data_IF_886561357426
#
_entry.id   IF_886561357426
#
_cell.length_a   1.000
_cell.length_b   1.000
_cell.length_c   1.000
_cell.angle_alpha   90.00
_cell.angle_beta   90.00
_cell.angle_gamma   90.00
#
_symmetry.space_group_name_H-M   'P 1'
#
loop_
_entity.id
_entity.type
_entity.pdbx_description
1 polymer ?
#
# COMPACT_ATOMS: atom_id res chain seq x y z
N UNK A 1 10.98 14.65 -1.33
CA UNK A 1 10.06 15.27 -1.88
C UNK A 1 9.28 14.78 -3.16
N UNK A 2 8.09 14.62 -3.32
CA UNK A 2 7.09 14.04 -4.32
C UNK A 2 7.69 14.41 -5.61
N UNK A 3 7.82 13.06 -6.23
CA UNK A 3 8.42 13.28 -8.22
C UNK A 3 7.27 14.42 -9.03
N UNK A 4 7.04 14.72 -10.31
CA UNK A 4 6.37 15.29 -10.55
C UNK A 4 5.38 14.09 -11.24
N UNK A 5 4.35 14.74 -11.67
CA UNK A 5 3.32 13.85 -12.16
C UNK A 5 3.31 14.30 -13.86
N UNK A 6 3.35 13.14 -14.76
CA UNK A 6 3.71 13.52 -16.50
C UNK A 6 2.29 12.99 -16.78
N UNK A 7 1.81 13.30 -17.67
CA UNK A 7 1.06 13.00 -18.60
C UNK A 7 1.17 13.03 -20.34
N UNK A 8 0.50 12.48 -21.07
CA UNK A 8 0.74 12.66 -22.67
C UNK A 8 -0.24 13.10 -23.34
N UNK A 9 -1.62 12.73 -22.38
CA UNK A 9 -3.03 13.16 -24.05
C UNK A 9 -3.09 14.62 -23.22
N UNK A 10 -3.82 15.51 -24.00
CA UNK A 10 -4.61 16.42 -23.06
C UNK A 10 -5.83 16.35 -22.49
N UNK A 11 -6.33 15.75 -22.74
CA UNK A 11 -7.88 15.24 -21.89
C UNK A 11 -7.80 15.14 -20.54
N UNK A 12 -6.44 14.74 -20.18
CA UNK A 12 -6.12 13.96 -18.95
C UNK A 12 -5.54 15.35 -18.17
N UNK A 13 -5.13 16.58 -18.46
CA UNK A 13 -4.43 18.05 -18.00
C UNK A 13 -5.41 18.13 -16.67
N UNK A 14 -6.32 18.14 -16.66
CA UNK A 14 -7.77 18.70 -15.52
C UNK A 14 -7.44 17.78 -13.94
N UNK A 15 -7.37 16.42 -14.77
CA UNK A 15 -7.22 15.38 -14.09
C UNK A 15 -5.88 14.67 -12.94
N UNK A 16 -5.03 15.33 -14.10
CA UNK A 16 -3.62 15.54 -13.75
C UNK A 16 -2.99 16.39 -12.47
N UNK A 17 -3.55 17.87 -13.25
CA UNK A 17 -3.22 18.90 -12.08
C UNK A 17 -4.19 18.60 -10.62
N UNK A 18 -5.40 18.18 -10.59
CA UNK A 18 -6.09 17.82 -9.54
C UNK A 18 -5.13 16.67 -8.76
N UNK A 19 -4.85 15.65 -9.35
CA UNK A 19 -4.50 14.65 -8.53
C UNK A 19 -2.84 14.83 -7.89
N UNK A 20 -2.08 15.99 -9.10
CA UNK A 20 -0.70 16.73 -8.05
C UNK A 20 -0.69 17.18 -7.41
N UNK A 21 -2.14 18.03 -7.43
CA UNK A 21 -2.21 19.30 -6.20
C UNK A 21 -2.41 18.32 -4.86
N UNK A 22 -3.37 17.34 -4.65
CA UNK A 22 -3.68 16.19 -3.65
C UNK A 22 -1.88 15.86 -3.38
N UNK A 23 -1.44 15.03 -4.36
CA UNK A 23 0.06 14.84 -3.65
C UNK A 23 1.09 15.93 -3.14
N UNK A 24 0.59 17.25 -3.69
CA UNK A 24 2.20 18.53 -3.30
C UNK A 24 2.94 18.19 -4.23
N UNK A 25 2.47 18.14 -5.96
CA UNK A 25 3.76 17.97 -6.59
C UNK A 25 2.97 18.85 -7.76
N UNK A 26 3.97 18.80 -8.67
CA UNK A 26 3.48 19.68 -10.15
C UNK A 26 2.75 18.43 -11.40
N UNK A 27 2.03 18.85 -12.01
CA UNK A 27 2.03 18.03 -13.41
C UNK A 27 2.51 18.68 -14.52
N UNK A 28 2.68 17.91 -15.30
CA UNK A 28 3.88 18.53 -16.44
C UNK A 28 3.37 17.52 -17.84
N UNK A 29 3.12 18.07 -18.68
CA UNK A 29 2.73 17.49 -20.31
C UNK A 29 4.01 16.99 -20.84
N UNK A 30 4.15 15.94 -20.76
CA UNK A 30 5.30 15.10 -21.52
C UNK A 30 5.34 14.23 -22.33
N UNK A 31 5.93 13.39 -22.91
CA UNK A 31 5.91 11.76 -23.72
C UNK A 31 7.71 11.81 -23.28
N UNK A 32 7.88 12.27 -22.80
CA UNK A 32 9.65 11.79 -22.48
C UNK A 32 10.47 12.06 -21.05
N UNK A 33 9.69 11.01 -20.30
CA UNK A 33 10.37 11.42 -18.95
C UNK A 33 10.42 10.20 -18.96
N UNK A 34 12.32 9.56 -18.74
CA UNK A 34 13.11 8.46 -18.78
C UNK A 34 14.27 8.66 -18.04
N UNK A 35 14.21 9.81 -17.06
CA UNK A 35 15.61 9.74 -16.40
C UNK A 35 15.64 10.30 -15.58
N UNK A 36 14.31 10.37 -14.91
CA UNK A 36 13.85 10.48 -13.32
C UNK A 36 13.05 10.21 -12.70
N UNK A 37 12.52 9.89 -11.24
CA UNK A 37 11.43 9.09 -10.74
C UNK A 37 10.42 9.99 -10.90
N UNK A 38 9.27 9.71 -11.47
CA UNK A 38 8.22 10.38 -11.88
C UNK A 38 6.32 9.76 -11.69
N UNK A 39 5.78 10.18 -10.78
CA UNK A 39 4.26 9.51 -11.55
C UNK A 39 3.57 9.87 -12.80
N UNK A 40 2.95 8.80 -13.24
CA UNK A 40 2.61 9.01 -14.92
C UNK A 40 1.09 8.56 -14.89
N UNK A 41 0.25 9.73 -15.08
CA UNK A 41 -1.02 9.06 -15.34
C UNK A 41 -1.47 8.55 -17.00
N UNK A 42 -2.15 7.35 -16.96
CA UNK A 42 -2.39 7.53 -18.43
C UNK A 42 -3.55 7.15 -18.45
N UNK A 43 -4.80 6.48 -19.56
CA UNK A 43 -5.70 5.45 -19.56
C UNK A 43 -6.04 4.61 -18.72
N UNK A 44 -4.45 3.77 -18.38
CA UNK A 44 -4.33 2.74 -17.56
C UNK A 44 -4.17 2.87 -16.17
N UNK A 45 -4.53 3.83 -15.75
CA UNK A 45 -4.32 4.87 -14.57
C UNK A 45 -3.13 5.49 -14.39
N UNK A 46 -3.12 5.67 -12.49
CA UNK A 46 -1.72 6.47 -11.92
C UNK A 46 -0.74 4.70 -11.89
N UNK A 47 0.42 5.52 -12.15
CA UNK A 47 1.92 4.49 -12.11
C UNK A 47 2.78 5.68 -11.36
N UNK A 48 3.78 4.66 -11.10
CA UNK A 48 5.35 5.58 -10.54
C UNK A 48 6.18 4.61 -11.26
N UNK A 49 7.32 5.15 -11.96
CA UNK A 49 8.71 5.25 -12.38
C UNK A 49 9.74 5.32 -11.39
N UNK A 50 10.41 4.48 -11.68
CA UNK A 50 11.79 4.86 -10.91
C UNK A 50 12.94 4.18 -11.85
N UNK A 51 14.13 4.97 -12.22
CA UNK A 51 14.94 4.95 -13.28
C UNK A 51 16.05 3.77 -12.90
N UNK A 52 16.72 3.57 -11.78
CA UNK A 52 17.27 2.59 -10.62
C UNK A 52 16.50 1.31 -10.40
N UNK A 53 14.88 0.95 -10.79
CA UNK A 53 14.54 -0.07 -10.40
C UNK A 53 14.69 -1.01 -11.77
N UNK A 54 15.09 -2.12 -11.41
CA UNK A 54 15.15 -3.72 -12.30
C UNK A 54 14.40 -3.79 -13.42
N UNK A 55 13.43 -3.75 -12.62
CA UNK A 55 12.09 -3.67 -13.74
C UNK A 55 11.81 -2.53 -14.61
N UNK A 56 11.92 -2.29 -15.85
CA UNK A 56 12.02 -0.99 -16.99
C UNK A 56 10.11 -0.74 -16.80
N UNK A 57 9.39 -1.74 -16.28
CA UNK A 57 8.19 -1.22 -15.92
C UNK A 57 7.99 -0.59 -15.25
N UNK A 58 6.65 0.18 -14.95
CA UNK A 58 5.88 1.43 -14.20
C UNK A 58 5.33 0.57 -12.82
N UNK A 59 5.24 0.71 -11.84
CA UNK A 59 4.30 0.17 -10.39
C UNK A 59 3.07 0.62 -11.26
N UNK A 60 2.04 -0.02 -11.27
CA UNK A 60 0.80 0.20 -11.59
C UNK A 60 0.21 -0.65 -10.34
N UNK A 61 -0.83 -0.22 -9.63
CA UNK A 61 -1.59 -1.28 -8.73
C UNK A 61 -3.10 -2.01 -9.44
N UNK A 62 -3.08 -2.63 -9.57
CA UNK A 62 -3.85 -3.39 -10.35
C UNK A 62 -4.87 -4.63 -9.52
N UNK A 63 -6.01 -4.46 -9.47
CA UNK A 63 -6.49 -5.30 -7.65
C UNK A 63 -7.51 -6.33 -8.65
N UNK A 64 -7.06 -6.24 -10.15
CA UNK A 64 -8.41 -7.43 -11.13
C UNK A 64 -7.74 -8.70 -11.63
N UNK A 65 -6.14 -8.99 -11.38
CA UNK A 65 -5.01 -9.23 -11.91
C UNK A 65 -4.49 -9.94 -11.11
N UNK A 66 -3.45 -10.85 -11.77
CA UNK A 66 -2.12 -10.96 -10.84
C UNK A 66 -2.20 -12.17 -9.94
N UNK A 67 -1.20 -12.03 -8.92
CA UNK A 67 -0.83 -12.55 -7.42
C UNK A 67 -2.48 -12.01 -6.64
N UNK A 68 -2.78 -10.93 -6.30
CA UNK A 68 -3.62 -10.27 -5.18
C UNK A 68 -4.90 -10.81 -5.76
N UNK A 69 -5.28 -10.95 -7.07
CA UNK A 69 -6.58 -11.30 -7.00
C UNK A 69 -6.65 -12.46 -7.16
N UNK A 70 -6.18 -13.64 -7.16
CA UNK A 70 -5.91 -15.05 -7.01
C UNK A 70 -5.89 -14.98 -5.51
N UNK A 71 -5.06 -14.52 -4.17
CA UNK A 71 -5.29 -14.58 -3.33
C UNK A 71 -6.33 -14.27 -2.53
N UNK A 72 -7.29 -13.11 -2.69
CA UNK A 72 -8.11 -12.87 -3.06
C UNK A 72 -9.28 -14.08 -2.87
N UNK A 73 -9.61 -14.63 -3.91
CA UNK A 73 -10.42 -16.02 -4.13
C UNK A 73 -10.10 -17.31 -3.34
N UNK A 74 -9.04 -17.36 -2.97
CA UNK A 74 -8.34 -18.26 -1.72
C UNK A 74 -8.26 -18.33 -0.47
N UNK A 75 -8.60 -16.72 -0.09
CA UNK A 75 -8.69 -16.00 1.31
C UNK A 75 -8.92 -17.44 2.54
N UNK A 76 -9.70 -18.18 2.32
CA UNK A 76 -10.61 -19.14 3.10
C UNK A 76 -9.11 -20.24 3.53
N UNK A 77 -8.08 -20.43 2.14
CA UNK A 77 -7.34 -21.32 2.38
C UNK A 77 -5.88 -20.74 3.12
N UNK A 78 -5.92 -19.44 3.58
CA UNK A 78 -4.97 -18.86 4.64
C UNK A 78 -4.83 -19.23 6.00
N UNK A 79 -4.71 -20.53 6.20
CA UNK A 79 -5.11 -20.87 7.83
C UNK A 79 -4.12 -20.55 8.75
N UNK A 80 -2.69 -19.44 8.34
CA UNK A 80 -1.94 -19.10 9.29
C UNK A 80 -3.01 -17.62 9.70
N UNK A 81 -3.05 -16.58 9.09
CA UNK A 81 -3.79 -15.56 9.09
C UNK A 81 -5.35 -15.92 9.74
N UNK A 82 -5.88 -17.02 9.49
CA UNK A 82 -7.33 -17.33 10.25
C UNK A 82 -6.91 -17.29 11.34
N UNK A 83 -5.73 -18.72 11.72
CA UNK A 83 -5.13 -19.21 13.03
C UNK A 83 -5.02 -18.07 14.36
N UNK A 84 -4.19 -16.80 13.54
CA UNK A 84 -3.73 -15.84 13.97
C UNK A 84 -4.99 -14.31 14.20
N UNK A 85 -5.79 -14.34 13.59
CA UNK A 85 -6.99 -13.54 13.86
C UNK A 85 -7.90 -14.41 15.01
N UNK A 86 -7.83 -15.97 15.38
CA UNK A 86 -8.76 -16.31 16.38
C UNK A 86 -9.85 -16.79 15.39
N UNK A 87 -10.67 -17.14 16.41
CA UNK A 87 -12.26 -18.07 16.46
C UNK A 87 -12.84 -16.97 16.48
N UNK A 88 -13.82 -16.06 15.65
CA UNK A 88 -14.92 -14.90 15.62
C UNK A 88 -15.98 -15.64 15.05
N UNK A 89 -17.04 -16.15 15.69
CA UNK A 89 -18.35 -15.82 14.59
C UNK A 89 -19.09 -14.34 14.11
N UNK A 90 -18.30 -13.04 14.47
CA UNK A 90 -18.57 -11.85 14.27
C UNK A 90 -17.60 -11.62 13.56
N UNK A 91 -17.89 -10.49 12.05
CA UNK A 91 -16.91 -9.49 11.90
C UNK A 91 -15.64 -8.83 12.49
N UNK A 92 -14.86 -8.67 12.87
CA UNK A 92 -13.51 -7.79 13.28
C UNK A 92 -13.44 -7.00 12.99
N UNK A 93 -12.78 -5.76 13.52
CA UNK A 93 -12.45 -4.69 13.20
C UNK A 93 -11.04 -4.63 13.62
N UNK A 94 -10.56 -4.61 12.49
CA UNK A 94 -9.10 -4.66 11.82
C UNK A 94 -8.54 -3.48 11.75
N UNK A 95 -7.12 -2.95 12.63
CA UNK A 95 -6.60 -1.80 12.53
C UNK A 95 -5.40 -2.45 11.58
N UNK A 96 -4.91 -2.32 10.16
CA UNK A 96 -3.51 -2.92 9.72
C UNK A 96 -2.65 -1.07 9.63
N UNK A 97 -1.73 -1.44 10.27
CA UNK A 97 -0.71 -0.32 10.40
C UNK A 97 0.44 -0.38 9.14
N UNK A 98 0.20 -1.53 8.18
CA UNK A 98 1.26 -1.54 7.46
C UNK A 98 0.59 -1.75 6.48
N UNK A 99 -0.25 -1.25 5.62
CA UNK A 99 -1.32 -1.16 4.58
C UNK A 99 -0.49 -1.91 2.90
N UNK A 100 1.27 -0.78 2.50
CA UNK A 100 1.51 -1.14 1.75
C UNK A 100 1.19 -1.34 0.50
N UNK A 101 0.75 -2.86 -0.39
CA UNK A 101 0.31 -3.27 -1.21
C UNK A 101 -1.49 -3.53 -1.15
N UNK A 102 -1.72 -3.41 -0.04
CA UNK A 102 -3.19 -3.81 0.71
C UNK A 102 -3.23 -5.52 0.56
N UNK A 103 -1.91 -6.12 0.04
CA UNK A 103 -2.45 -7.94 0.44
C UNK A 103 -2.77 -8.65 1.11
N UNK A 104 -2.64 -8.00 2.49
CA UNK A 104 -2.89 -9.07 3.99
C UNK A 104 -4.42 -7.65 3.98
N UNK A 105 -4.51 -6.74 3.81
CA UNK A 105 -5.74 -6.12 3.94
C UNK A 105 -6.96 -6.66 3.22
N UNK A 106 -6.44 -6.95 1.99
CA UNK A 106 -7.65 -7.62 1.15
C UNK A 106 -7.80 -9.13 1.31
N UNK A 107 -6.87 -9.76 2.19
CA UNK A 107 -7.73 -11.23 2.69
C UNK A 107 -8.19 -11.04 4.21
N UNK A 108 -8.27 -9.87 4.92
CA UNK A 108 -9.13 -9.55 5.86
C UNK A 108 -10.41 -9.37 5.34
N UNK A 109 -10.43 -8.16 4.58
CA UNK A 109 -11.70 -8.16 3.70
C UNK A 109 -12.42 -9.57 2.52
N UNK A 110 -11.83 -10.07 2.50
CA UNK A 110 -12.19 -11.20 1.62
C UNK A 110 -12.56 -12.04 2.80
N UNK A 111 -12.30 -11.98 4.57
CA UNK A 111 -13.01 -12.83 5.31
C UNK A 111 -14.07 -12.05 5.66
N UNK A 112 -14.37 -11.10 5.55
CA UNK A 112 -15.96 -10.52 6.15
C UNK A 112 -15.43 -9.47 6.53
N UNK A 113 -14.19 -9.32 7.36
CA UNK A 113 -13.86 -8.12 8.26
C UNK A 113 -14.05 -7.02 7.66
N UNK A 114 -13.90 -5.82 8.96
CA UNK A 114 -13.94 -4.44 8.69
C UNK A 114 -12.48 -3.91 8.86
N UNK A 115 -11.59 -3.20 7.94
CA UNK A 115 -10.49 -2.91 7.64
C UNK A 115 -10.00 -1.09 8.02
N UNK A 116 -9.50 -0.53 9.03
CA UNK A 116 -8.73 0.50 8.91
C UNK A 116 -7.39 0.28 8.50
N UNK A 117 -6.82 1.02 7.41
CA UNK A 117 -5.89 0.69 6.63
C UNK A 117 -5.05 1.96 6.41
N UNK A 118 -3.72 1.69 6.85
CA UNK A 118 -2.88 2.69 7.35
C UNK A 118 -1.92 3.19 6.27
N UNK A 119 -1.08 3.75 5.67
CA UNK A 119 -0.41 4.04 4.69
C UNK A 119 0.59 5.59 4.72
N UNK A 120 1.19 5.45 5.39
CA UNK A 120 2.40 6.45 5.48
C UNK A 120 2.68 7.33 4.11
N UNK A 121 3.25 6.67 3.23
CA UNK A 121 3.73 7.11 1.70
C UNK A 121 2.45 7.43 0.67
N UNK A 122 2.32 9.04 0.95
CA UNK A 122 1.30 9.29 -0.03
C UNK A 122 1.67 9.18 -1.59
N UNK A 123 2.71 8.70 -1.76
CA UNK A 123 2.79 8.02 -3.66
C UNK A 123 2.41 6.82 -3.47
N UNK A 124 2.52 5.66 -2.72
CA UNK A 124 1.47 4.76 -2.18
C UNK A 124 0.07 4.72 -2.18
N UNK A 125 -0.47 5.46 -1.15
CA UNK A 125 -1.54 6.02 -0.53
C UNK A 125 -2.74 6.21 -2.07
N UNK A 126 -2.14 7.75 -3.25
CA UNK A 126 -2.84 7.77 -4.21
C UNK A 126 -2.49 6.30 -5.41
N UNK A 127 -1.56 5.65 -5.11
CA UNK A 127 -1.07 4.78 -6.59
C UNK A 127 -2.63 3.46 -5.72
N UNK A 128 -3.03 3.53 -4.59
CA UNK A 128 -3.77 2.45 -3.93
C UNK A 128 -5.03 3.22 -4.30
N UNK A 129 -5.55 4.07 -3.86
CA UNK A 129 -6.89 4.81 -4.59
C UNK A 129 -7.33 4.98 -6.21
N UNK A 130 -6.28 5.33 -6.92
CA UNK A 130 -6.66 4.96 -7.90
C UNK A 130 -6.45 3.28 -8.54
N UNK A 131 -6.26 2.37 -8.03
CA UNK A 131 -5.94 0.99 -8.08
C UNK A 131 -7.51 0.42 -7.76
N UNK A 132 -7.79 0.74 -6.38
CA UNK A 132 -9.00 0.87 -6.17
C UNK A 132 -10.16 1.39 -6.72
N UNK A 133 -9.67 2.00 -7.71
CA UNK A 133 -11.12 2.91 -8.35
C UNK A 133 -11.34 2.16 -10.06
N UNK A 134 -10.46 1.56 -9.84
CA UNK A 134 -10.33 0.83 -11.34
C UNK A 134 -10.95 -0.52 -11.07
N UNK A 135 -10.83 -0.90 -9.70
CA UNK A 135 -11.29 -2.42 -9.04
C UNK A 135 -12.72 -2.68 -10.11
N UNK A 136 -12.61 -3.90 -10.73
CA UNK A 136 -14.43 -4.68 -10.95
C UNK A 136 -14.86 -4.72 -9.98
N UNK A 137 -14.35 -4.93 -9.18
CA UNK A 137 -15.76 -5.94 -7.77
C UNK A 137 -15.45 -4.43 -6.94
N UNK A 138 -15.85 -3.71 -6.79
CA UNK A 138 -15.88 -2.85 -5.70
C UNK A 138 -16.28 -2.91 -4.13
N UNK A 139 -17.12 -3.64 -4.28
CA UNK A 139 -17.95 -4.68 -3.21
C UNK A 139 -16.63 -4.85 -1.77
N UNK A 140 -16.06 -5.40 -2.26
CA UNK A 140 -14.64 -5.72 -1.65
C UNK A 140 -13.99 -4.83 -0.64
N UNK A 141 -14.33 -3.80 -0.94
CA UNK A 141 -13.75 -2.20 -0.70
C UNK A 141 -14.77 -1.51 -0.04
N UNK A 142 -15.77 -1.74 0.09
CA UNK A 142 -17.09 -1.44 1.08
C UNK A 142 -16.71 -1.00 2.87
N UNK A 143 -15.87 -2.17 3.01
CA UNK A 143 -15.54 -2.46 4.54
C UNK A 143 -14.22 -2.07 4.72
N UNK A 144 -13.61 -1.54 3.68
CA UNK A 144 -12.30 -0.70 3.89
C UNK A 144 -12.16 1.21 4.28
N UNK A 145 -11.39 1.30 5.11
CA UNK A 145 -10.97 2.63 5.52
C UNK A 145 -9.68 3.06 4.85
N UNK A 146 -9.05 3.36 4.11
CA UNK A 146 -7.78 3.98 3.14
C UNK A 146 -7.49 4.82 3.99
N UNK A 147 -6.70 5.29 4.94
CA UNK A 147 -6.03 6.34 5.84
C UNK A 147 -4.32 6.73 5.59
N UNK A 148 -3.78 8.06 4.80
CA UNK A 148 -2.66 8.68 4.39
C UNK A 148 -2.32 8.80 5.57
N UNK A 149 -1.45 8.31 6.66
CA UNK A 149 -0.84 8.69 7.85
C UNK A 149 -0.24 7.71 8.62
N UNK A 150 0.83 8.57 9.53
CA UNK A 150 1.58 7.24 9.92
C UNK A 150 0.85 6.71 11.23
N UNK A 151 1.59 5.33 11.25
CA UNK A 151 0.68 4.37 12.21
C UNK A 151 1.26 4.72 13.25
N UNK A 152 2.33 5.42 13.87
CA UNK A 152 2.52 5.80 15.28
C UNK A 152 1.57 6.93 15.91
N UNK A 153 1.63 7.56 14.84
CA UNK A 153 0.58 8.86 14.99
C UNK A 153 -0.65 8.84 14.60
N UNK A 154 -1.51 7.92 14.61
CA UNK A 154 -2.50 7.02 14.83
C UNK A 154 -2.73 6.15 15.83
N UNK A 155 -1.92 5.70 16.33
CA UNK A 155 -1.96 4.33 17.72
C UNK A 155 -2.56 5.32 18.76
N UNK A 156 -1.60 6.49 18.88
CA UNK A 156 -2.36 7.17 19.80
C UNK A 156 -4.02 7.42 19.66
N UNK A 157 -4.65 7.26 19.04
CA UNK A 157 -5.93 7.48 18.59
C UNK A 157 -6.82 6.24 18.20
N UNK A 158 -6.04 5.25 18.56
CA UNK A 158 -6.67 3.94 18.39
C UNK A 158 -7.43 3.40 19.21
N UNK A 159 -8.44 3.49 18.97
CA UNK A 159 -9.66 2.76 20.28
C UNK A 159 -10.78 1.87 19.50
N UNK A 160 -11.34 1.05 20.15
CA UNK A 160 -12.22 -0.11 19.38
C UNK A 160 -12.10 -0.67 18.12
N UNK A 161 -10.57 -1.20 17.72
CA UNK A 161 -10.01 -2.48 17.23
C UNK A 161 -9.75 -3.50 18.24
N UNK A 162 -10.70 -4.80 17.67
CA UNK A 162 -10.11 -6.35 17.73
C UNK A 162 -9.02 -6.85 17.69
N UNK A 163 -8.46 -6.77 16.49
CA UNK A 163 -7.27 -6.74 16.28
C UNK A 163 -6.19 -5.68 15.50
N UNK A 164 -4.71 -5.67 15.90
CA UNK A 164 -3.78 -4.55 15.56
C UNK A 164 -2.60 -5.60 14.76
N UNK A 165 -2.64 -5.11 13.47
CA UNK A 165 -1.88 -6.00 12.51
C UNK A 165 -0.81 -4.92 12.11
N UNK A 166 0.56 -5.88 12.34
CA UNK A 166 1.83 -4.76 11.73
C UNK A 166 2.45 -5.92 11.08
N UNK A 167 3.39 -5.69 10.17
CA UNK A 167 3.67 -6.21 9.28
C UNK A 167 5.01 -5.14 8.22
N UNK A 168 5.81 -4.41 9.30
CA UNK A 168 6.52 -3.54 8.18
C UNK A 168 7.77 -4.66 7.18
N UNK A 169 7.88 -4.20 6.26
CA UNK A 169 9.16 -3.72 4.97
C UNK A 169 10.19 -3.99 6.49
N UNK A 170 11.09 -5.10 6.58
CA UNK A 170 12.36 -5.32 6.90
C UNK A 170 13.19 -4.83 5.71
N UNK A 171 13.92 -3.81 6.02
CA UNK A 171 15.31 -4.17 5.29
C UNK A 171 15.86 -5.27 4.76
N UNK A 172 16.04 -5.98 3.46
CA UNK A 172 17.51 -6.74 3.40
C UNK A 172 18.20 -7.13 4.02
N UNK A 173 18.51 -7.92 5.14
CA UNK A 173 19.76 -8.24 5.94
C UNK A 173 20.64 -8.85 4.68
N UNK A 174 19.98 -9.89 4.01
CA UNK A 174 20.34 -10.75 2.50
C UNK A 174 20.99 -9.97 1.62
N UNK A 175 22.13 -9.77 1.51
CA UNK A 175 22.89 -9.09 0.22
C UNK A 175 22.86 -9.71 -1.19
N UNK A 176 22.05 -10.93 -1.26
CA UNK A 176 21.79 -11.81 -2.37
C UNK A 176 20.12 -12.24 -2.32
N UNK A 177 18.99 -11.43 -1.48
CA UNK A 177 17.56 -11.78 -1.41
C UNK A 177 17.18 -10.29 -2.32
N UNK A 178 16.95 -10.41 -3.61
CA UNK A 178 16.57 -9.89 -4.36
C UNK A 178 14.92 -9.25 -4.21
N UNK A 179 14.37 -8.31 -3.77
CA UNK A 179 12.91 -8.09 -3.44
C UNK A 179 12.35 -8.35 -4.89
N UNK A 180 11.30 -9.38 -4.98
CA UNK A 180 10.13 -9.14 -6.34
C UNK A 180 10.09 -7.73 -6.66
N UNK A 181 9.99 -7.62 -8.11
CA UNK A 181 9.59 -6.19 -8.62
C UNK A 181 8.74 -5.48 -8.24
N UNK A 182 7.63 -5.67 -7.57
CA UNK A 182 6.74 -4.58 -7.08
C UNK A 182 7.49 -4.22 -5.63
N UNK A 183 7.70 -5.09 -4.86
CA UNK A 183 8.42 -4.93 -3.44
C UNK A 183 9.53 -3.77 -3.49
N UNK A 184 10.33 -3.69 -5.08
CA UNK A 184 11.53 -3.32 -4.89
C UNK A 184 10.73 -1.91 -5.94
N UNK A 185 9.63 -1.90 -6.10
CA UNK A 185 8.99 -0.44 -6.27
C UNK A 185 8.70 0.41 -4.91
N UNK A 186 8.26 -0.77 -4.31
CA UNK A 186 7.44 -0.09 -2.90
C UNK A 186 9.21 0.85 -2.20
N UNK A 187 9.94 -0.15 -2.02
CA UNK A 187 11.08 0.36 -1.64
C UNK A 187 11.82 1.50 -1.78
N UNK A 188 11.69 1.75 -3.82
CA UNK A 188 12.25 3.05 -3.89
C UNK A 188 11.13 4.55 -4.09
N UNK A 189 9.82 4.08 -3.92
CA UNK A 189 8.91 4.97 -3.49
C UNK A 189 9.53 5.64 -1.77
N UNK A 190 9.55 4.46 -0.85
CA UNK A 190 9.72 5.00 0.42
C UNK A 190 11.07 5.72 0.09
N UNK A 191 12.28 5.28 -0.36
CA UNK A 191 13.40 6.40 -0.73
C UNK A 191 13.20 7.59 -1.08
N UNK A 192 12.33 7.80 -2.18
CA UNK A 192 11.96 9.15 -2.36
C UNK A 192 11.40 10.09 -2.22
N UNK A 193 10.22 9.28 -1.04
CA UNK A 193 9.95 10.47 0.17
C UNK A 193 10.73 10.54 1.50
N UNK A 194 11.91 9.30 1.15
CA UNK A 194 12.78 9.68 2.64
C UNK A 194 11.79 9.34 3.92
N UNK A 195 11.04 8.25 3.48
CA UNK A 195 10.65 7.98 4.46
C UNK A 195 11.56 6.50 5.26
N UNK A 196 11.45 6.55 6.80
CA UNK A 196 12.38 6.11 7.53
C UNK A 196 11.63 4.82 8.03
N UNK A 197 11.94 3.51 7.85
CA UNK A 197 11.26 2.41 8.20
C UNK A 197 11.80 2.37 9.37
N UNK A 198 11.39 3.44 10.70
CA UNK A 198 11.95 3.20 11.51
C UNK A 198 10.91 2.33 12.45
N UNK A 199 10.94 1.24 12.85
CA UNK A 199 9.73 0.01 13.60
C UNK A 199 9.61 0.58 15.33
N UNK A 200 8.96 2.20 14.98
CA UNK A 200 8.34 2.47 16.53
C UNK A 200 7.45 1.66 17.25
N UNK A 201 6.78 0.78 16.51
CA UNK A 201 5.71 0.11 17.41
C UNK A 201 6.14 -1.65 17.76
N UNK A 202 7.43 -1.82 17.22
CA UNK A 202 8.39 -3.25 17.65
C UNK A 202 8.90 -2.68 19.02
N UNK A 203 9.39 -1.62 19.74
CA UNK A 203 9.59 -1.70 20.81
C UNK A 203 9.09 -1.03 22.37
N UNK A 204 7.43 -1.00 21.72
CA UNK A 204 6.65 -0.71 23.24
C UNK A 204 5.74 -1.44 23.27
N UNK A 205 5.63 -2.69 22.39
CA UNK A 205 4.81 -3.79 22.60
C UNK A 205 6.00 -5.02 23.59
N UNK A 206 5.17 -5.97 24.51
CA UNK A 206 6.45 -7.20 24.86
C UNK A 206 5.15 -7.87 23.97
N UNK A 207 6.99 -8.49 23.12
CA UNK A 207 6.60 -10.08 22.85
C UNK A 207 5.45 -10.84 23.83
N UNK A 208 4.62 -11.62 22.98
CA UNK A 208 4.50 -12.72 23.99
C UNK A 208 5.32 -14.06 24.12
N UNK A 209 6.56 -13.87 23.79
CA UNK A 209 8.11 -14.69 24.47
C UNK A 209 8.65 -14.09 25.35
N UNK A 210 8.54 -13.15 25.79
CA UNK A 210 9.23 -11.87 27.32
C UNK A 210 8.75 -12.57 28.21
N UNK A 211 7.42 -13.21 28.39
CA UNK A 211 6.58 -13.53 29.52
C UNK A 211 7.17 -14.95 29.77
N UNK A 212 8.19 -15.24 29.43
CA UNK A 212 8.66 -16.67 29.86
C UNK A 212 9.62 -16.64 30.81
N UNK A 213 8.97 -16.09 32.30
CA UNK A 213 9.40 -16.10 33.91
C UNK A 213 9.61 -17.42 34.17
#
# INVERSE_FOLDING_TARGET
MIPPLVFAQANQQSLAEAVARNLGTTAKNSKQWTSQPHLDLSESGLSFFHPEARSRNKLLIDFNSGSTGWRVKRANHEKLIKKALGKSDLPLNILDCTAGMLQDTLLFLSLGHQVTALEESKILFHLLQDGISRSNDQTIFEKLELLNINACSYAAQAKNFDVIYFDPMYPSTKKNALSSGKLEYVAKILETESINNNPCLLYTSPSPRDNKA
#
